data_IF_856355220847
#
_entry.id   IF_856355220847
#
_cell.length_a   1.000
_cell.length_b   1.000
_cell.length_c   1.000
_cell.angle_alpha   90.00
_cell.angle_beta   90.00
_cell.angle_gamma   90.00
#
_symmetry.space_group_name_H-M   'P 1'
#
loop_
_entity.id
_entity.type
_entity.pdbx_description
1 polymer ?
#
# COMPACT_ATOMS: atom_id res chain seq x y z
N UNK A 1 -14.59 4.52 10.54
CA UNK A 1 -13.67 5.96 10.73
C UNK A 1 -12.39 5.90 9.73
N UNK A 2 -12.44 7.11 9.50
CA UNK A 2 -10.80 7.49 8.78
C UNK A 2 -9.77 7.22 9.36
N UNK A 3 -8.78 6.71 9.21
CA UNK A 3 -7.93 6.12 10.22
C UNK A 3 -6.69 7.00 9.75
N UNK A 4 -6.08 8.04 10.86
CA UNK A 4 -4.82 8.48 9.99
C UNK A 4 -3.76 7.79 8.84
N UNK A 5 -3.41 7.88 8.00
CA UNK A 5 -2.49 7.45 7.41
C UNK A 5 -1.52 7.31 7.43
N UNK A 6 -0.18 6.61 7.56
CA UNK A 6 1.28 6.40 7.73
C UNK A 6 2.05 7.98 7.10
N UNK A 7 2.87 9.06 7.68
CA UNK A 7 2.82 10.03 7.32
C UNK A 7 4.62 10.15 7.17
N UNK A 8 4.79 11.13 6.00
CA UNK A 8 6.44 11.02 5.75
C UNK A 8 6.58 11.94 5.13
N UNK A 9 8.02 12.95 5.37
CA UNK A 9 8.82 14.07 5.50
C UNK A 9 9.54 13.67 4.18
N UNK A 10 9.52 14.10 2.79
CA UNK A 10 10.76 14.17 1.86
C UNK A 10 11.57 15.09 2.62
N UNK A 11 12.04 15.62 3.38
CA UNK A 11 13.19 16.01 3.69
C UNK A 11 13.71 15.74 5.30
N UNK A 12 13.09 13.95 5.63
CA UNK A 12 13.89 12.82 6.46
C UNK A 12 15.06 12.59 6.30
N UNK A 13 16.02 13.53 7.19
CA UNK A 13 17.55 12.55 6.86
C UNK A 13 17.48 11.44 6.52
N UNK A 14 16.99 10.49 7.00
CA UNK A 14 16.75 9.05 6.01
C UNK A 14 17.12 9.02 4.34
N UNK A 15 16.37 9.76 4.10
CA UNK A 15 16.23 9.45 2.77
C UNK A 15 16.13 11.27 1.61
N UNK A 16 16.44 12.16 2.88
CA UNK A 16 15.81 13.73 1.55
C UNK A 16 17.44 13.84 0.96
N UNK A 17 18.36 13.61 1.91
CA UNK A 17 19.82 14.05 1.04
C UNK A 17 19.96 12.92 -0.41
N UNK A 18 19.16 12.15 0.01
CA UNK A 18 19.31 11.24 -1.45
C UNK A 18 18.71 11.62 -2.87
N UNK A 19 19.56 11.04 -4.12
CA UNK A 19 19.58 11.73 -5.61
C UNK A 19 17.71 10.87 -5.90
N UNK A 20 17.81 11.90 -6.54
CA UNK A 20 16.40 12.47 -7.62
C UNK A 20 16.26 13.34 -8.35
N UNK A 21 17.37 13.35 -9.28
CA UNK A 21 17.61 14.12 -10.32
C UNK A 21 17.38 13.13 -11.81
N UNK A 22 16.29 13.84 -12.64
CA UNK A 22 16.45 13.58 -14.05
C UNK A 22 17.53 13.81 -15.12
N UNK A 23 17.78 13.46 -15.90
CA UNK A 23 19.14 13.22 -16.81
C UNK A 23 19.27 14.76 -17.06
N UNK A 24 20.22 16.02 -16.86
CA UNK A 24 21.05 16.85 -16.68
C UNK A 24 20.30 18.12 -15.93
N UNK A 25 19.94 17.34 -14.63
CA UNK A 25 19.56 18.24 -13.44
C UNK A 25 20.49 17.61 -12.33
N UNK A 26 20.64 18.24 -11.14
CA UNK A 26 20.81 17.54 -9.62
C UNK A 26 19.79 18.26 -8.68
N UNK A 27 19.55 16.98 -8.28
CA UNK A 27 18.07 17.47 -6.84
C UNK A 27 18.36 16.94 -6.40
N UNK A 28 17.22 16.27 -5.08
CA UNK A 28 17.61 15.31 -4.13
C UNK A 28 15.64 15.07 -3.92
N UNK A 29 15.48 13.75 -3.14
CA UNK A 29 14.42 13.98 -2.59
C UNK A 29 13.89 14.98 -1.60
N UNK A 30 14.76 15.37 -0.94
CA UNK A 30 14.05 16.85 0.07
C UNK A 30 13.69 18.06 -0.60
N UNK A 31 14.15 18.16 -2.12
CA UNK A 31 13.95 19.02 -3.32
C UNK A 31 12.43 18.71 -3.95
N UNK A 32 12.39 17.73 -4.30
CA UNK A 32 11.53 17.30 -6.00
C UNK A 32 10.68 16.11 -5.45
N UNK A 33 10.89 15.67 -4.42
CA UNK A 33 10.25 14.15 -4.20
C UNK A 33 8.85 14.12 -3.61
N UNK A 34 8.24 15.49 -3.60
CA UNK A 34 6.61 15.38 -2.82
C UNK A 34 5.72 13.85 -3.29
N UNK A 35 5.91 14.05 -5.01
CA UNK A 35 4.84 13.19 -5.50
C UNK A 35 5.01 11.82 -4.85
N UNK A 36 6.20 11.06 -4.82
CA UNK A 36 6.78 9.89 -4.36
C UNK A 36 6.43 9.43 -2.87
N UNK A 37 6.99 10.64 -2.32
CA UNK A 37 6.28 10.76 -1.18
C UNK A 37 4.98 10.77 -0.39
N UNK A 38 4.56 11.21 -1.16
CA UNK A 38 2.47 11.57 -1.35
C UNK A 38 2.25 9.53 -1.38
N UNK A 39 2.81 9.40 -2.56
CA UNK A 39 2.84 7.71 -2.95
C UNK A 39 2.79 6.69 -1.79
N UNK A 40 3.82 7.15 -1.30
CA UNK A 40 4.87 6.11 -0.37
C UNK A 40 3.90 5.99 0.47
N UNK A 41 3.34 6.94 1.29
CA UNK A 41 2.78 7.16 2.29
C UNK A 41 1.05 6.78 2.11
N UNK A 42 0.62 6.29 0.99
CA UNK A 42 -0.71 5.82 0.55
C UNK A 42 -0.45 3.97 1.27
N UNK A 43 0.84 3.64 0.21
CA UNK A 43 1.21 2.91 0.05
C UNK A 43 1.70 1.54 1.16
N UNK A 44 2.30 2.63 1.97
CA UNK A 44 2.66 2.39 3.47
C UNK A 44 1.84 2.22 4.27
N UNK A 45 0.69 2.54 4.06
CA UNK A 45 -1.30 2.57 4.87
C UNK A 45 -1.69 1.47 4.67
N UNK A 46 -1.76 0.72 3.51
CA UNK A 46 -2.81 0.14 2.21
C UNK A 46 -2.00 -1.20 1.70
N UNK A 47 -0.88 -1.28 1.33
CA UNK A 47 -0.08 -2.26 0.51
C UNK A 47 0.77 -3.15 0.97
N UNK A 48 1.78 -2.09 1.66
CA UNK A 48 3.12 -2.66 1.97
C UNK A 48 3.84 -1.90 3.13
N UNK A 49 3.78 -1.86 4.29
CA UNK A 49 4.39 -0.90 5.37
C UNK A 49 5.94 -0.76 5.27
N UNK A 50 6.26 -1.47 4.42
CA UNK A 50 8.00 -1.69 4.24
C UNK A 50 8.36 -0.16 3.20
N UNK A 51 7.62 -0.14 2.58
CA UNK A 51 7.48 1.24 1.46
C UNK A 51 7.88 2.36 1.99
N UNK A 52 8.74 3.33 1.80
CA UNK A 52 9.25 4.64 1.96
C UNK A 52 9.15 5.73 0.64
N UNK A 53 9.47 7.37 1.28
CA UNK A 53 9.57 7.85 0.12
C UNK A 53 11.07 7.06 -0.56
N UNK A 54 12.29 6.62 -0.03
CA UNK A 54 13.55 6.20 -0.79
C UNK A 54 13.16 5.11 -1.77
N UNK A 55 12.27 4.28 -1.45
CA UNK A 55 11.51 2.95 -2.11
C UNK A 55 11.39 3.32 -3.90
N UNK A 56 10.30 4.32 -3.17
CA UNK A 56 9.15 5.29 -3.74
C UNK A 56 9.84 6.33 -5.38
N UNK A 57 10.83 7.14 -4.58
CA UNK A 57 11.95 8.16 -5.85
C UNK A 57 12.36 7.13 -6.54
N UNK A 58 13.39 6.11 -5.62
CA UNK A 58 14.22 5.36 -6.83
C UNK A 58 13.49 4.70 -7.72
N UNK A 59 12.09 4.23 -7.26
CA UNK A 59 11.67 3.62 -8.60
C UNK A 59 10.65 4.65 -9.61
N UNK A 60 10.28 5.41 -8.80
CA UNK A 60 9.92 6.23 -10.01
C UNK A 60 11.13 7.32 -11.43
N UNK A 61 11.89 7.30 -10.74
CA UNK A 61 13.40 8.00 -11.28
C UNK A 61 13.40 6.54 -12.39
N UNK A 62 13.60 5.39 -11.78
CA UNK A 62 14.27 4.09 -12.79
C UNK A 62 13.25 4.04 -13.91
N UNK A 63 12.01 4.63 -13.82
CA UNK A 63 10.81 4.07 -14.68
C UNK A 63 10.26 5.48 -15.58
N UNK A 64 11.14 6.15 -15.72
CA UNK A 64 11.29 7.43 -16.49
C UNK A 64 10.14 8.66 -15.43
N UNK A 65 9.39 8.78 -14.17
CA UNK A 65 8.19 9.55 -14.23
C UNK A 65 8.76 10.78 -13.61
N UNK A 66 10.14 10.58 -13.44
CA UNK A 66 10.89 12.20 -12.74
C UNK A 66 10.95 12.94 -13.42
N UNK A 67 10.06 14.27 -13.89
CA UNK A 67 10.31 15.18 -15.10
C UNK A 67 11.76 16.64 -14.78
N UNK A 68 12.22 16.41 -15.99
CA UNK A 68 13.16 17.34 -15.75
C UNK A 68 12.90 18.82 -15.12
N UNK A 69 13.55 19.34 -13.77
CA UNK A 69 13.71 20.82 -13.64
C UNK A 69 11.82 20.94 -12.76
N UNK A 70 11.19 19.85 -12.74
CA UNK A 70 10.43 19.84 -11.91
C UNK A 70 9.89 18.79 -10.68
N UNK A 71 8.98 18.59 -10.41
CA UNK A 71 8.88 17.06 -9.36
C UNK A 71 8.74 15.84 -10.24
N UNK A 72 7.42 15.76 -9.95
CA UNK A 72 6.70 14.20 -10.72
C UNK A 72 5.90 14.00 -11.54
N UNK A 73 6.38 13.30 -13.07
CA UNK A 73 4.85 13.33 -14.36
C UNK A 73 4.09 12.90 -13.57
N UNK A 74 2.54 13.09 -13.77
CA UNK A 74 1.30 12.69 -13.23
C UNK A 74 0.77 11.51 -13.56
N UNK A 75 0.85 10.83 -14.34
CA UNK A 75 0.47 9.63 -14.59
C UNK A 75 1.82 8.35 -13.93
N UNK A 76 2.42 8.87 -12.82
CA UNK A 76 3.14 8.36 -11.84
C UNK A 76 1.88 7.80 -10.87
N UNK A 77 1.42 8.16 -10.64
CA UNK A 77 0.43 7.95 -9.72
C UNK A 77 -0.64 6.39 -9.98
N UNK A 78 -1.14 6.36 -11.10
CA UNK A 78 -1.82 5.22 -11.39
C UNK A 78 -0.61 3.86 -11.68
N UNK A 79 0.49 4.44 -12.12
CA UNK A 79 1.54 3.20 -12.73
C UNK A 79 2.17 2.62 -11.18
N UNK A 80 1.98 3.21 -10.10
CA UNK A 80 2.53 3.31 -8.70
C UNK A 80 1.82 2.78 -8.10
N UNK A 81 0.65 2.98 -7.95
CA UNK A 81 -0.64 2.23 -7.43
C UNK A 81 -1.08 0.64 -7.84
N UNK A 82 -0.71 1.06 -9.12
CA UNK A 82 -1.17 -0.56 -10.21
C UNK A 82 -0.04 -1.63 -9.49
N UNK A 83 1.21 -1.28 -9.55
CA UNK A 83 2.39 -2.08 -9.13
C UNK A 83 1.96 -2.84 -7.83
N UNK A 84 0.73 -2.28 -6.57
CA UNK A 84 0.58 -3.33 -5.19
C UNK A 84 -0.82 -3.71 -5.63
N UNK A 85 -1.69 -3.77 -7.00
CA UNK A 85 -3.34 -3.88 -6.66
C UNK A 85 -4.02 -2.47 -6.37
N UNK A 86 -3.78 -1.40 -6.30
CA UNK A 86 -4.53 -0.62 -5.66
C UNK A 86 -4.60 0.08 -7.16
N UNK A 87 -6.37 0.76 -7.14
CA UNK A 87 -6.84 1.47 -8.15
C UNK A 87 -6.88 3.08 -7.72
N UNK A 88 -5.72 3.42 -8.71
CA UNK A 88 -5.45 4.90 -8.87
C UNK A 88 -6.38 5.74 -10.14
N UNK A 89 -6.73 6.70 -9.62
CA UNK A 89 -7.59 7.26 -10.78
C UNK A 89 -7.41 8.89 -10.89
N UNK A 90 -7.09 9.35 -11.99
CA UNK A 90 -7.10 10.77 -12.02
C UNK A 90 -8.65 11.38 -11.96
N UNK A 91 -9.03 12.43 -11.62
CA UNK A 91 -9.88 12.84 -11.11
C UNK A 91 -10.50 13.86 -12.38
N UNK A 92 -9.63 14.68 -12.70
CA UNK A 92 -9.76 16.53 -13.71
C UNK A 92 -8.04 16.13 -14.47
N UNK A 93 -8.27 16.74 -15.62
CA UNK A 93 -7.45 16.95 -16.48
C UNK A 93 -7.13 18.37 -16.89
N UNK A 94 -8.09 19.12 -16.30
CA UNK A 94 -7.90 20.97 -16.64
C UNK A 94 -8.17 20.98 -15.33
N UNK A 95 -7.00 22.19 -15.12
CA UNK A 95 -6.59 22.86 -13.76
C UNK A 95 -7.86 23.51 -13.02
N UNK A 96 -7.72 22.76 -11.53
CA UNK A 96 -8.67 23.65 -11.17
C UNK A 96 -8.38 24.76 -10.11
N UNK A 97 -7.42 25.25 -10.41
CA UNK A 97 -6.57 26.28 -9.75
C UNK A 97 -7.60 27.73 -9.94
N UNK A 98 -7.91 28.42 -8.97
CA UNK A 98 -9.18 29.54 -8.56
C UNK A 98 -10.33 28.95 -8.98
N UNK A 99 -10.50 27.54 -9.19
CA UNK A 99 -12.08 27.19 -9.23
C UNK A 99 -12.82 26.36 -8.03
N UNK A 100 -13.08 27.42 -7.53
CA UNK A 100 -13.43 26.67 -5.65
C UNK A 100 -14.88 26.46 -5.74
N UNK A 101 -15.52 26.32 -6.68
CA UNK A 101 -17.19 25.74 -6.92
C UNK A 101 -17.12 24.40 -7.61
N UNK A 102 -15.55 23.87 -8.13
CA UNK A 102 -15.99 22.94 -9.16
C UNK A 102 -16.73 21.31 -8.63
N UNK A 103 -17.44 20.74 -9.31
CA UNK A 103 -17.84 19.44 -8.83
C UNK A 103 -16.97 18.52 -8.34
N UNK A 104 -15.84 18.58 -8.92
CA UNK A 104 -14.69 17.45 -8.15
C UNK A 104 -14.40 17.92 -6.90
N UNK A 105 -14.67 18.89 -6.11
CA UNK A 105 -14.12 19.08 -4.92
C UNK A 105 -15.59 18.01 -3.93
N UNK A 106 -17.07 18.43 -4.34
CA UNK A 106 -18.03 17.44 -3.99
C UNK A 106 -17.06 15.89 -4.08
N UNK A 107 -17.03 15.52 -5.24
CA UNK A 107 -16.27 14.06 -5.28
C UNK A 107 -15.36 13.89 -4.73
N UNK A 108 -14.69 14.91 -4.50
CA UNK A 108 -13.14 14.23 -3.64
C UNK A 108 -14.09 14.13 -2.16
N UNK A 109 -14.65 14.88 -1.75
CA UNK A 109 -15.40 14.77 -0.31
C UNK A 109 -15.95 13.34 0.25
N UNK A 110 -16.88 12.83 -1.18
CA UNK A 110 -17.81 11.74 -1.42
C UNK A 110 -16.76 11.00 -0.84
N UNK A 111 -15.27 11.06 -1.80
CA UNK A 111 -14.26 9.74 -1.74
C UNK A 111 -13.99 9.58 -0.65
N UNK A 112 -13.55 10.41 0.26
CA UNK A 112 -12.88 10.80 1.63
C UNK A 112 -14.07 10.21 2.76
N UNK A 113 -15.14 10.80 2.29
CA UNK A 113 -16.72 10.15 3.11
C UNK A 113 -16.15 8.63 3.04
N UNK A 114 -16.18 7.89 2.20
CA UNK A 114 -15.85 6.36 2.33
C UNK A 114 -15.16 5.69 2.51
N UNK A 115 -13.71 6.83 3.06
CA UNK A 115 -12.74 5.93 3.33
C UNK A 115 -11.22 6.03 2.74
N UNK A 116 -11.64 6.53 1.34
CA UNK A 116 -10.43 6.40 0.48
C UNK A 116 -9.65 8.02 0.67
N UNK A 117 -8.67 7.13 -0.03
CA UNK A 117 -7.35 8.40 -0.10
C UNK A 117 -7.09 9.28 -1.33
N UNK A 118 -6.87 10.56 -1.07
CA UNK A 118 -6.50 11.73 -2.21
C UNK A 118 -5.24 12.42 -2.50
N UNK A 119 -4.59 12.40 -3.53
CA UNK A 119 -3.39 12.74 -3.42
C UNK A 119 -4.11 14.05 -4.45
N UNK A 120 -3.52 15.10 -3.98
CA UNK A 120 -3.74 16.83 -4.32
C UNK A 120 -2.43 17.34 -4.77
N UNK A 121 -2.99 17.89 -6.09
CA UNK A 121 -1.23 18.21 -7.07
C UNK A 121 -1.67 20.09 -6.38
N UNK A 122 -0.91 20.85 -5.63
CA UNK A 122 -1.59 22.56 -5.18
C UNK A 122 -0.76 23.11 -6.51
N UNK A 123 -1.35 24.17 -6.69
CA UNK A 123 -1.20 25.36 -7.32
C UNK A 123 -0.29 26.60 -6.24
N UNK A 124 0.28 27.43 -6.50
CA UNK A 124 1.03 28.70 -5.75
C UNK A 124 -0.34 28.86 -4.57
N UNK A 125 0.49 29.04 -3.67
CA UNK A 125 -0.69 29.23 -2.43
C UNK A 125 0.18 29.44 -0.96
N UNK A 126 -1.08 28.58 -0.13
CA UNK A 126 -0.63 28.16 1.16
C UNK A 126 0.61 27.04 1.39
N UNK A 127 0.43 26.08 0.34
CA UNK A 127 1.26 24.82 0.35
C UNK A 127 2.14 24.84 -0.49
N UNK A 128 2.18 25.54 -1.33
CA UNK A 128 3.41 25.73 -2.33
C UNK A 128 3.43 27.13 -3.07
N UNK A 129 4.95 27.60 -3.46
CA UNK A 129 5.16 28.64 -4.09
C UNK A 129 4.93 28.63 -6.09
N UNK A 130 4.90 27.29 -6.21
CA UNK A 130 4.78 26.35 -7.38
C UNK A 130 4.28 25.56 -7.85
N UNK A 131 4.40 24.51 -7.07
CA UNK A 131 3.75 22.90 -7.80
C UNK A 131 4.47 22.06 -6.56
N UNK A 132 3.25 21.55 -5.74
CA UNK A 132 3.17 20.46 -4.54
C UNK A 132 2.29 19.24 -4.57
N UNK A 133 2.73 17.85 -3.81
CA UNK A 133 1.80 16.65 -3.61
C UNK A 133 1.83 16.66 -2.69
N UNK A 134 0.24 16.49 -2.21
CA UNK A 134 0.05 16.34 -0.74
C UNK A 134 -1.25 15.09 -0.60
N UNK A 135 -1.31 14.43 0.67
CA UNK A 135 -2.14 13.38 0.62
C UNK A 135 -3.33 14.20 1.71
N UNK A 136 -4.19 13.86 1.28
CA UNK A 136 -5.67 14.27 2.05
C UNK A 136 -6.22 12.89 2.03
N UNK A 137 -6.67 12.67 3.64
CA UNK A 137 -7.28 11.54 4.49
C UNK A 137 -8.49 12.59 5.16
N UNK A 138 -9.12 13.32 5.24
CA UNK A 138 -10.33 13.61 5.91
C UNK A 138 -10.16 14.77 5.76
N UNK A 139 -11.82 15.45 5.66
CA UNK A 139 -12.55 16.77 5.63
C UNK A 139 -13.46 16.56 6.48
N UNK A 140 -13.52 17.84 7.60
CA UNK A 140 -14.73 18.06 8.42
C UNK A 140 -15.17 19.86 8.88
N UNK A 141 -15.85 19.52 7.78
CA UNK A 141 -16.69 20.88 8.01
C UNK A 141 -15.75 21.98 6.33
N UNK A 142 -15.38 23.23 7.28
CA UNK A 142 -14.50 24.22 6.30
C UNK A 142 -12.51 23.33 6.68
N UNK A 143 -12.46 22.19 7.96
CA UNK A 143 -11.28 21.69 8.15
C UNK A 143 -10.92 20.78 7.09
N UNK A 144 -9.38 20.51 6.38
CA UNK A 144 -9.09 19.64 5.57
C UNK A 144 -8.10 19.26 6.35
N UNK A 145 -7.32 17.62 6.58
CA UNK A 145 -7.09 16.89 6.96
C UNK A 145 -5.94 16.65 5.84
N UNK A 146 -4.51 16.47 5.52
CA UNK A 146 -3.43 16.53 5.23
C UNK A 146 -2.14 16.08 5.74
N UNK A 147 -1.63 14.67 5.32
CA UNK A 147 -0.01 14.85 5.39
C UNK A 147 0.54 15.46 4.27
N UNK A 148 1.63 16.74 4.68
CA UNK A 148 2.59 17.29 3.68
C UNK A 148 3.70 16.80 4.19
N UNK A 149 4.04 16.30 2.41
CA UNK A 149 5.62 15.93 2.27
C UNK A 149 6.51 17.04 2.52
N UNK A 150 6.32 18.17 2.58
CA UNK A 150 7.41 19.18 2.78
C UNK A 150 6.85 19.77 4.25
N UNK A 151 5.90 19.41 5.15
CA UNK A 151 5.85 19.92 6.61
C UNK A 151 5.07 19.34 7.46
N UNK A 152 5.13 19.63 8.96
CA UNK A 152 4.25 19.13 9.99
C UNK A 152 3.42 20.51 10.64
N UNK A 153 3.89 21.81 10.00
CA UNK A 153 3.04 23.03 10.30
C UNK A 153 1.77 22.40 10.83
N UNK A 154 0.56 23.28 11.56
CA UNK A 154 -0.68 23.09 11.59
C UNK A 154 -1.52 23.50 10.42
N UNK A 155 -0.95 24.81 10.06
CA UNK A 155 -1.55 25.54 8.80
C UNK A 155 -1.50 24.91 7.46
N UNK A 156 -0.57 24.34 7.49
CA UNK A 156 -0.62 22.75 6.03
C UNK A 156 -1.15 21.30 6.31
N UNK A 157 -1.31 20.89 7.66
CA UNK A 157 -1.76 19.76 7.89
C UNK A 157 -2.92 19.93 8.02
N UNK A 158 -3.59 20.79 8.65
CA UNK A 158 -4.87 20.86 9.49
C UNK A 158 -5.45 22.35 9.27
N UNK A 159 -5.75 22.56 7.54
CA UNK A 159 -5.96 23.92 6.77
C UNK A 159 -7.15 23.79 6.34
N UNK A 160 -7.76 25.42 6.06
CA UNK A 160 -8.87 25.29 6.00
C UNK A 160 -9.33 24.95 4.14
N UNK A 161 -10.91 24.10 4.29
CA UNK A 161 -10.95 23.59 2.57
C UNK A 161 -11.03 24.39 1.62
N UNK A 162 -11.84 25.46 2.16
CA UNK A 162 -12.37 26.74 1.29
C UNK A 162 -10.90 27.30 0.79
N UNK A 163 -10.06 27.43 1.75
CA UNK A 163 -8.64 27.69 0.84
C UNK A 163 -8.38 27.09 0.02
N UNK A 164 -7.72 25.65 0.52
CA UNK A 164 -7.53 24.74 -0.47
C UNK A 164 -8.42 24.23 -1.49
N UNK A 165 -9.60 24.34 -1.84
CA UNK A 165 -9.84 24.68 -3.25
C UNK A 165 -9.82 25.25 -4.13
N UNK A 166 -9.25 26.75 -3.57
CA UNK A 166 -9.02 27.86 -4.82
C UNK A 166 -7.37 27.78 -5.10
N UNK A 167 -6.76 26.86 -4.30
CA UNK A 167 -5.10 26.25 -4.85
C UNK A 167 -4.90 25.02 -5.35
N UNK A 168 -6.13 23.89 -5.36
CA UNK A 168 -5.36 23.16 -5.91
C UNK A 168 -5.83 22.89 -7.58
N UNK A 169 -4.66 22.27 -8.05
CA UNK A 169 -5.04 22.04 -9.92
C UNK A 169 -5.63 20.62 -9.81
N UNK A 170 -4.73 19.49 -9.01
CA UNK A 170 -5.54 18.27 -9.91
C UNK A 170 -5.78 17.38 -8.44
N UNK A 171 -6.23 16.72 -8.82
CA UNK A 171 -6.60 15.20 -7.90
C UNK A 171 -6.94 13.71 -8.64
N UNK A 172 -6.15 12.83 -7.59
CA UNK A 172 -6.14 11.28 -7.96
C UNK A 172 -6.66 10.64 -6.69
N UNK A 173 -7.92 10.11 -6.60
CA UNK A 173 -8.75 9.25 -6.00
C UNK A 173 -7.79 7.96 -5.89
N UNK A 174 -7.78 7.19 -4.60
CA UNK A 174 -7.46 6.25 -4.78
C UNK A 174 -8.31 5.20 -3.85
N UNK A 175 -8.53 4.35 -4.31
CA UNK A 175 -9.90 3.50 -3.72
C UNK A 175 -9.19 2.64 -2.64
N UNK A 176 -9.95 2.94 -1.69
CA UNK A 176 -9.44 1.93 -0.59
C UNK A 176 -9.56 0.65 -0.48
N UNK A 177 -8.55 -0.40 -1.24
CA UNK A 177 -8.84 -1.97 -1.21
C UNK A 177 -9.44 -2.68 0.07
N UNK A 178 -10.57 -4.07 -0.27
CA UNK A 178 -11.19 -4.70 0.29
C UNK A 178 -10.30 -4.86 1.72
N UNK A 179 -8.52 -5.47 1.32
CA UNK A 179 -8.28 -5.92 2.33
C UNK A 179 -6.55 -5.01 2.41
N UNK A 180 -6.73 -3.93 4.04
CA UNK A 180 -5.55 -3.25 4.48
C UNK A 180 -4.91 -4.03 5.11
N UNK A 181 -3.66 -4.27 5.45
CA UNK A 181 -2.79 -5.30 6.28
C UNK A 181 -2.62 -4.08 7.86
N UNK A 182 -3.45 -4.89 8.98
CA UNK A 182 -3.85 -4.67 9.83
C UNK A 182 -5.22 -4.69 10.37
N UNK A 183 -6.15 -4.35 8.92
CA UNK A 183 -7.29 -4.53 9.54
C UNK A 183 -7.85 -5.55 9.51
N UNK A 184 -7.38 -6.81 9.78
CA UNK A 184 -8.14 -7.78 10.43
C UNK A 184 -7.85 -8.16 11.90
N UNK A 185 -6.47 -7.53 12.73
CA UNK A 185 -6.40 -7.01 13.72
C UNK A 185 -7.31 -6.11 14.52
N UNK A 186 -7.72 -5.30 13.73
CA UNK A 186 -8.96 -4.30 14.43
C UNK A 186 -10.32 -4.87 14.26
N UNK A 187 -10.78 -5.79 13.74
CA UNK A 187 -11.64 -6.32 12.86
C UNK A 187 -11.90 -8.04 14.24
N UNK A 188 -10.79 -7.95 14.51
CA UNK A 188 -10.73 -9.17 15.85
C UNK A 188 -11.29 -8.64 17.51
N UNK A 189 -11.25 -7.41 17.31
CA UNK A 189 -11.03 -6.59 18.58
C UNK A 189 -12.99 -6.38 17.90
N UNK A 190 -13.39 -6.15 17.20
CA UNK A 190 -14.75 -6.13 17.23
C UNK A 190 -15.83 -7.34 17.15
N UNK A 191 -14.97 -7.91 16.52
CA UNK A 191 -16.07 -9.26 17.04
C UNK A 191 -16.00 -9.87 18.25
N UNK A 192 -15.78 -9.54 19.49
CA UNK A 192 -15.34 -9.61 20.60
C UNK A 192 -14.91 -11.19 20.78
N UNK A 193 -14.79 -11.80 19.77
CA UNK A 193 -13.81 -13.25 20.16
C UNK A 193 -12.97 -13.65 19.56
N UNK A 194 -12.17 -13.95 20.39
CA UNK A 194 -10.65 -14.45 20.48
C UNK A 194 -10.52 -15.58 19.32
N UNK A 195 -9.55 -15.62 18.67
CA UNK A 195 -9.08 -16.85 17.96
C UNK A 195 -9.00 -18.11 18.55
N UNK A 196 -9.03 -18.33 19.98
CA UNK A 196 -9.48 -19.37 20.91
C UNK A 196 -10.80 -19.88 20.65
N UNK A 197 -11.64 -18.60 21.20
CA UNK A 197 -13.07 -18.97 21.42
C UNK A 197 -13.49 -19.42 19.94
N UNK A 198 -12.92 -18.33 18.84
CA UNK A 198 -13.61 -19.06 17.44
C UNK A 198 -13.55 -20.37 17.37
N UNK A 199 -12.29 -20.93 17.38
CA UNK A 199 -12.05 -22.65 17.31
C UNK A 199 -12.60 -23.28 18.11
N UNK A 200 -13.20 -22.55 19.49
CA UNK A 200 -13.73 -23.50 20.43
C UNK A 200 -15.14 -23.53 20.28
N UNK A 201 -15.81 -22.60 19.20
CA UNK A 201 -16.94 -22.50 18.88
C UNK A 201 -17.44 -23.03 17.71
N UNK A 202 -16.42 -23.92 16.32
CA UNK A 202 -16.45 -25.24 15.52
C UNK A 202 -16.95 -25.89 16.27
N UNK A 203 -18.69 -26.57 15.59
CA UNK A 203 -18.55 -27.69 15.54
C UNK A 203 -17.23 -28.53 15.12
N UNK A 204 -17.43 -30.01 14.72
CA UNK A 204 -16.16 -31.03 14.66
C UNK A 204 -16.90 -30.98 12.91
N UNK A 205 -17.98 -30.90 12.03
CA UNK A 205 -17.76 -30.81 10.84
C UNK A 205 -17.39 -30.09 10.65
N UNK A 206 -17.63 -28.70 10.95
CA UNK A 206 -17.00 -26.84 10.19
C UNK A 206 -15.22 -26.98 10.17
N UNK A 207 -15.01 -27.50 11.59
CA UNK A 207 -13.58 -27.77 11.77
C UNK A 207 -12.82 -28.70 10.66
N UNK A 208 -13.67 -29.35 10.57
CA UNK A 208 -13.12 -30.43 9.05
C UNK A 208 -13.45 -29.52 8.03
N UNK A 209 -14.68 -29.18 7.56
CA UNK A 209 -14.68 -28.18 6.33
C UNK A 209 -13.65 -27.60 6.13
N UNK A 210 -13.57 -26.64 6.71
CA UNK A 210 -11.91 -25.45 7.11
C UNK A 210 -10.66 -26.66 6.50
N UNK A 211 -10.30 -27.79 7.43
CA UNK A 211 -9.23 -28.51 7.09
C UNK A 211 -9.41 -28.78 5.58
N UNK A 212 -10.36 -29.59 4.99
CA UNK A 212 -10.39 -29.28 3.86
C UNK A 212 -10.09 -28.63 2.95
N UNK A 213 -10.77 -27.05 3.00
CA UNK A 213 -10.64 -26.21 2.52
C UNK A 213 -9.18 -25.33 2.44
N UNK A 214 -8.51 -25.45 3.17
CA UNK A 214 -6.97 -25.42 3.44
C UNK A 214 -5.91 -26.15 2.52
N UNK A 215 -6.88 -27.28 2.68
CA UNK A 215 -5.43 -28.30 1.92
C UNK A 215 -6.08 -28.26 0.77
N UNK A 216 -6.89 -28.04 0.00
CA UNK A 216 -7.33 -27.48 -1.58
C UNK A 216 -6.44 -26.39 -1.56
N UNK A 217 -6.76 -25.84 -0.69
CA UNK A 217 -5.76 -24.31 -1.56
C UNK A 217 -4.43 -24.45 -1.50
N UNK A 218 -3.90 -25.25 -0.55
CA UNK A 218 -2.02 -25.63 -0.26
C UNK A 218 -1.96 -26.60 -1.83
N UNK A 219 -3.07 -27.19 -2.15
CA UNK A 219 -2.67 -28.07 -3.51
C UNK A 219 -2.24 -27.04 -4.45
N UNK A 220 -2.72 -25.63 -5.06
CA UNK A 220 -3.07 -24.84 -5.76
C UNK A 220 -1.45 -23.62 -5.19
N UNK A 221 -0.71 -24.07 -4.15
CA UNK A 221 0.07 -23.45 -3.79
C UNK A 221 1.75 -23.55 -4.67
N UNK A 222 2.48 -22.68 -5.28
CA UNK A 222 3.83 -23.16 -5.94
C UNK A 222 4.57 -23.72 -4.92
N UNK A 223 5.53 -24.25 -5.49
CA UNK A 223 6.56 -24.98 -4.53
C UNK A 223 7.43 -24.13 -3.82
N UNK A 224 7.61 -23.61 -2.60
CA UNK A 224 8.67 -22.87 -2.02
C UNK A 224 9.53 -22.43 -2.76
N UNK A 225 10.28 -21.26 -2.56
CA UNK A 225 11.42 -20.78 -3.00
C UNK A 225 12.67 -21.48 -2.30
N UNK A 226 12.64 -21.90 -0.79
CA UNK A 226 13.98 -22.59 -0.47
C UNK A 226 13.75 -24.08 -1.47
N UNK A 227 12.91 -24.77 -1.45
CA UNK A 227 12.82 -26.17 -1.64
C UNK A 227 13.30 -26.02 -3.42
N UNK A 228 12.79 -25.08 -4.39
CA UNK A 228 13.19 -24.85 -5.71
C UNK A 228 14.89 -24.36 -6.03
N UNK A 229 15.81 -23.61 -4.75
CA UNK A 229 16.61 -23.33 -4.44
C UNK A 229 17.45 -24.42 -3.84
N UNK A 230 17.19 -25.44 -3.53
CA UNK A 230 17.99 -26.55 -2.91
C UNK A 230 17.72 -28.03 -3.72
N UNK A 231 16.90 -27.51 -4.45
CA UNK A 231 15.81 -28.89 -5.43
C UNK A 231 15.72 -29.96 -4.46
N UNK A 232 14.97 -30.12 -3.05
CA UNK A 232 14.78 -30.77 -2.22
C UNK A 232 13.32 -31.56 -2.61
N UNK A 233 12.18 -31.05 -3.18
CA UNK A 233 11.02 -31.43 -3.59
C UNK A 233 11.14 -32.22 -4.55
N UNK A 234 11.93 -32.02 -5.76
CA UNK A 234 12.56 -32.75 -6.84
C UNK A 234 13.21 -34.13 -6.34
N UNK A 235 13.61 -34.17 -5.18
CA UNK A 235 14.91 -35.21 -4.95
C UNK A 235 13.54 -36.21 -4.12
N UNK A 236 12.87 -35.53 -3.20
CA UNK A 236 11.69 -36.52 -2.71
C UNK A 236 11.34 -36.96 -3.17
N UNK A 237 10.39 -36.54 -4.40
CA UNK A 237 9.61 -36.97 -5.67
C UNK A 237 10.01 -38.19 -5.64
N UNK A 238 11.81 -37.67 -7.05
CA UNK A 238 12.15 -39.11 -7.31
C UNK A 238 12.65 -40.02 -6.60
N UNK A 239 13.20 -39.51 -5.51
CA UNK A 239 12.81 -41.29 -4.20
C UNK A 239 11.85 -41.51 -3.96
N UNK A 240 10.41 -41.45 -3.84
CA UNK A 240 9.55 -41.64 -4.29
C UNK A 240 9.06 -41.76 -2.25
N UNK A 241 9.68 -40.76 -1.52
CA UNK A 241 9.49 -40.02 -0.35
C UNK A 241 8.08 -39.46 -0.43
N UNK A 242 7.65 -38.75 -1.41
CA UNK A 242 6.42 -37.85 -1.68
C UNK A 242 5.61 -38.18 -2.65
N UNK A 243 4.85 -37.77 -3.22
CA UNK A 243 3.80 -38.31 -4.64
C UNK A 243 4.11 -37.33 -5.78
N UNK A 244 4.80 -36.31 -5.12
CA UNK A 244 5.29 -34.71 -6.27
C UNK A 244 4.36 -34.12 -6.21
N UNK A 245 2.64 -34.24 -5.37
CA UNK A 245 2.03 -33.04 -5.05
C UNK A 245 1.76 -31.83 -4.01
N UNK A 246 1.25 -30.98 -3.81
CA UNK A 246 0.60 -30.05 -2.94
C UNK A 246 1.98 -29.95 -2.18
N UNK A 247 3.14 -29.35 -2.71
CA UNK A 247 3.97 -29.19 -2.19
C UNK A 247 4.27 -28.09 -0.81
N UNK A 248 2.89 -27.31 -0.61
CA UNK A 248 2.66 -26.47 0.40
C UNK A 248 1.78 -27.17 1.51
N UNK A 249 1.36 -28.49 1.52
CA UNK A 249 0.72 -28.89 2.43
C UNK A 249 1.16 -29.34 3.46
N UNK A 250 0.07 -29.32 4.66
CA UNK A 250 0.55 -29.44 5.86
C UNK A 250 0.61 -30.91 5.69
N UNK A 251 0.88 -31.96 6.61
CA UNK A 251 1.51 -32.91 6.48
C UNK A 251 0.85 -34.09 7.52
N UNK A 252 -0.11 -34.50 7.69
CA UNK A 252 -0.60 -35.57 8.85
C UNK A 252 0.32 -35.95 9.30
N UNK A 253 0.17 -36.26 10.79
CA UNK A 253 1.00 -37.40 11.68
C UNK A 253 1.32 -38.23 10.88
N UNK A 254 0.66 -39.62 10.80
CA UNK A 254 0.54 -40.79 9.51
C UNK A 254 1.36 -40.68 8.58
N UNK A 255 1.15 -40.00 8.23
CA UNK A 255 1.91 -39.38 6.89
C UNK A 255 3.54 -39.44 6.96
N UNK A 256 3.94 -38.02 7.90
CA UNK A 256 5.11 -37.86 8.91
C UNK A 256 6.11 -39.38 9.07
N UNK A 257 5.31 -39.89 10.04
CA UNK A 257 5.75 -41.28 10.76
C UNK A 257 5.79 -42.24 9.09
N UNK A 258 5.06 -42.45 7.96
CA UNK A 258 5.33 -43.04 6.94
C UNK A 258 6.61 -42.59 6.41
N UNK A 259 6.48 -41.63 5.92
CA UNK A 259 7.82 -40.60 5.76
C UNK A 259 9.17 -41.31 6.42
N UNK A 260 9.19 -41.09 7.60
CA UNK A 260 10.37 -41.42 8.19
C UNK A 260 10.90 -42.64 8.11
N UNK A 261 9.57 -43.82 8.64
CA UNK A 261 9.67 -44.82 8.41
C UNK A 261 10.68 -45.48 7.07
N UNK A 262 9.81 -44.91 6.17
CA UNK A 262 10.64 -45.44 4.40
C UNK A 262 12.13 -44.87 4.30
N UNK A 263 12.44 -43.83 5.59
CA UNK A 263 13.71 -43.48 5.62
C UNK A 263 14.67 -44.42 6.73
N UNK A 264 13.72 -45.37 7.22
CA UNK A 264 14.69 -46.05 8.47
C UNK A 264 15.15 -44.82 9.26
N UNK A 265 14.46 -44.13 9.86
CA UNK A 265 14.80 -42.97 10.31
C UNK A 265 13.82 -43.17 11.81
N UNK A 266 13.10 -44.49 11.82
CA UNK A 266 12.22 -44.78 12.75
C UNK A 266 12.66 -46.06 14.15
N UNK A 267 13.61 -46.60 13.72
CA UNK A 267 14.53 -47.92 14.03
C UNK A 267 15.10 -47.29 15.55
#
# INVERSE_FOLDING_TARGET
>A
MNTQPVSYLQTDPRWGSLDYSAPGEKTTIAASGCGPTAMAMVLATWADPSVTPKTECAWALAHGYKAPRQGTYYGYFEAAGARYGLRVARLNYTSLYGKSTSAYHAQVKDALDRGELVIACMGPGNWTRSGHYVLVWKIEGDTIYINDPASTKAARTKGSYSLFRQQVKYYWIIERPEHVPGDDEQKEDELNMTKKEFLDSLTNEEAYQLVQKAELHAKTLPEPDWSKTEGHWQRATAAGTVDGTSPERYMKRDEVIAVLGRKGLLD
#
